data_IF_500738796413
#
_entry.id   IF_500738796413
#
_cell.length_a   1.000
_cell.length_b   1.000
_cell.length_c   1.000
_cell.angle_alpha   90.00
_cell.angle_beta   90.00
_cell.angle_gamma   90.00
#
_symmetry.space_group_name_H-M   'P 1'
#
loop_
_entity.id
_entity.type
_entity.pdbx_description
1 polymer ?
#
# COMPACT_ATOMS: atom_id res chain seq x y z
N UNK A 1 -16.84 59.07 52.04
CA UNK A 1 -15.55 58.05 52.04
C UNK A 1 -14.93 58.09 50.94
N UNK A 2 -13.84 57.84 51.05
CA UNK A 2 -12.64 58.29 49.71
C UNK A 2 -12.64 57.48 48.82
N UNK A 3 -12.90 57.53 47.52
CA UNK A 3 -12.84 56.33 46.46
C UNK A 3 -11.35 55.19 46.83
N UNK A 4 -10.30 56.02 47.21
CA UNK A 4 -8.99 55.13 47.68
C UNK A 4 -9.18 54.38 48.55
N UNK A 5 -10.31 54.22 49.23
CA UNK A 5 -10.21 53.45 50.34
C UNK A 5 -10.68 52.17 49.86
N UNK A 6 -12.32 52.50 49.18
CA UNK A 6 -12.51 51.03 48.31
C UNK A 6 -11.62 50.87 47.34
N UNK A 7 -10.83 51.19 46.81
CA UNK A 7 -9.52 50.35 45.87
C UNK A 7 -8.94 49.81 46.79
N UNK A 8 -8.51 50.10 48.02
CA UNK A 8 -7.49 49.08 49.05
C UNK A 8 -8.34 48.05 49.60
N UNK A 9 -9.41 47.91 49.86
CA UNK A 9 -10.27 46.95 50.43
C UNK A 9 -10.30 46.02 49.08
N UNK A 10 -11.01 46.23 48.34
CA UNK A 10 -11.01 45.58 47.13
C UNK A 10 -9.31 44.59 46.89
N UNK A 11 -8.43 45.79 46.31
CA UNK A 11 -7.57 45.59 46.26
C UNK A 11 -6.97 44.26 47.08
N UNK A 12 -6.98 44.15 48.57
CA UNK A 12 -6.76 43.47 49.71
C UNK A 12 -7.74 41.72 49.49
N UNK A 13 -8.52 42.15 48.97
CA UNK A 13 -9.55 40.95 48.55
C UNK A 13 -9.66 40.27 47.33
N UNK A 14 -8.69 40.91 46.66
CA UNK A 14 -8.23 40.29 44.80
C UNK A 14 -7.79 38.91 45.35
N UNK A 15 -7.80 38.36 44.39
CA UNK A 15 -6.99 36.94 44.24
C UNK A 15 -5.66 37.22 43.18
N UNK A 16 -5.47 38.44 42.64
CA UNK A 16 -4.20 39.12 41.82
C UNK A 16 -3.36 38.97 42.94
N UNK A 17 -2.15 38.70 43.08
CA UNK A 17 -0.80 38.55 43.70
C UNK A 17 -0.08 39.80 43.84
N UNK A 18 -0.49 40.59 42.53
CA UNK A 18 0.14 42.17 41.99
C UNK A 18 -0.19 43.18 42.78
N UNK A 19 -1.55 42.93 43.01
CA UNK A 19 -2.40 44.15 42.95
C UNK A 19 -2.49 44.40 44.67
N UNK A 20 -2.86 43.65 45.91
CA UNK A 20 -2.24 44.49 47.14
C UNK A 20 -1.11 44.63 47.55
N UNK A 21 -0.10 44.67 46.78
CA UNK A 21 1.50 45.02 47.01
C UNK A 21 1.29 46.56 46.28
N UNK A 22 0.76 46.68 45.60
CA UNK A 22 0.48 48.50 44.55
C UNK A 22 -0.04 49.11 45.43
N UNK A 23 -1.66 48.52 46.07
CA UNK A 23 -2.23 49.14 46.89
C UNK A 23 -1.90 49.84 48.12
N UNK A 24 -0.52 48.26 48.77
CA UNK A 24 -0.06 48.46 50.29
C UNK A 24 1.22 49.63 49.98
N UNK A 25 1.62 49.68 49.16
CA UNK A 25 2.95 50.46 49.17
C UNK A 25 2.68 51.53 49.68
N UNK A 26 3.75 51.76 50.67
CA UNK A 26 3.49 53.36 51.41
C UNK A 26 4.41 54.63 50.40
N UNK A 27 5.50 54.50 49.56
CA UNK A 27 6.38 55.02 48.92
C UNK A 27 6.04 55.14 47.57
N UNK A 28 5.58 56.03 46.80
CA UNK A 28 6.01 55.82 45.07
C UNK A 28 6.73 55.24 44.43
N UNK A 29 8.19 55.42 44.93
CA UNK A 29 9.25 54.37 44.33
C UNK A 29 8.67 52.96 44.54
N UNK A 30 8.14 52.23 45.90
CA UNK A 30 7.95 51.35 45.54
C UNK A 30 6.70 50.75 45.38
N UNK A 31 5.58 51.67 44.67
CA UNK A 31 4.73 51.55 44.13
C UNK A 31 4.77 51.37 42.93
N UNK A 32 6.23 52.34 41.97
CA UNK A 32 6.24 52.28 40.46
C UNK A 32 6.83 50.38 40.42
N UNK A 33 7.75 50.33 41.33
CA UNK A 33 8.56 48.62 41.45
C UNK A 33 7.46 47.80 41.10
N UNK A 34 6.06 48.25 41.99
CA UNK A 34 5.40 46.66 42.04
C UNK A 34 4.43 46.77 40.78
N UNK A 35 4.24 48.17 40.32
CA UNK A 35 3.56 47.85 39.34
C UNK A 35 4.56 47.53 37.67
N UNK A 36 5.58 47.99 37.64
CA UNK A 36 6.77 47.64 36.61
C UNK A 36 6.49 45.79 36.94
N UNK A 37 6.55 45.24 38.05
CA UNK A 37 6.69 43.85 38.23
C UNK A 37 5.39 43.07 37.64
N UNK A 38 4.40 43.65 37.64
CA UNK A 38 2.82 43.56 37.66
C UNK A 38 2.94 43.20 35.95
N UNK A 39 3.02 44.30 36.04
CA UNK A 39 2.97 44.59 34.05
C UNK A 39 3.82 43.38 33.56
N UNK A 40 5.25 43.08 34.14
CA UNK A 40 5.73 42.35 33.50
C UNK A 40 4.98 40.76 33.29
N UNK A 41 4.55 40.52 34.49
CA UNK A 41 3.95 39.23 34.76
C UNK A 41 2.59 39.16 33.99
N UNK A 42 2.14 40.56 33.58
CA UNK A 42 0.91 40.22 32.76
C UNK A 42 1.46 39.95 31.01
N UNK A 43 2.58 40.63 30.77
CA UNK A 43 3.29 40.91 29.42
C UNK A 43 3.64 39.24 29.52
N UNK A 44 4.34 38.14 30.54
CA UNK A 44 4.84 36.95 30.33
C UNK A 44 3.37 35.99 29.91
N UNK A 45 2.47 36.46 30.86
CA UNK A 45 1.29 35.69 30.66
C UNK A 45 0.54 35.85 29.65
N UNK A 46 0.05 36.34 28.52
CA UNK A 46 -0.14 37.47 27.37
C UNK A 46 0.31 36.39 26.80
N UNK A 47 1.58 36.24 26.49
CA UNK A 47 3.08 35.50 25.87
C UNK A 47 2.66 34.05 25.88
N UNK A 48 2.46 33.55 27.24
CA UNK A 48 2.61 31.98 27.45
C UNK A 48 1.10 31.86 26.58
N UNK A 49 0.02 32.72 26.77
CA UNK A 49 -1.19 32.46 26.18
C UNK A 49 -1.48 32.32 25.10
N UNK A 50 -0.78 33.37 24.11
CA UNK A 50 -0.62 33.41 22.86
C UNK A 50 0.04 31.90 22.49
N UNK A 51 1.31 31.62 23.14
CA UNK A 51 1.78 30.00 22.24
C UNK A 51 0.86 29.06 22.33
N UNK A 52 0.36 29.04 23.87
CA UNK A 52 -0.84 27.85 24.15
C UNK A 52 -2.07 28.16 22.78
N UNK A 53 -2.25 29.45 22.54
CA UNK A 53 -3.80 29.03 21.95
C UNK A 53 -2.88 28.76 20.18
N UNK A 54 -1.77 29.44 19.80
CA UNK A 54 -1.09 29.08 18.54
C UNK A 54 -0.98 27.94 18.61
N UNK A 55 -0.05 26.82 19.58
CA UNK A 55 -0.24 25.36 19.03
C UNK A 55 -1.45 25.01 19.47
N UNK A 56 -2.58 24.79 19.80
CA UNK A 56 -3.93 24.69 19.78
C UNK A 56 -4.31 24.92 18.57
N UNK A 57 -4.60 25.98 17.84
CA UNK A 57 -5.02 25.92 16.56
C UNK A 57 -4.07 25.64 15.41
N UNK A 58 -2.75 25.04 15.69
CA UNK A 58 -1.73 24.29 14.93
C UNK A 58 -2.29 23.33 14.79
N UNK A 59 -3.04 22.32 15.19
CA UNK A 59 -3.92 20.88 15.14
C UNK A 59 -2.16 19.71 15.70
N UNK A 60 -1.48 19.99 16.32
CA UNK A 60 -0.49 18.78 16.03
C UNK A 60 -0.71 17.77 16.38
N UNK A 61 -0.10 16.31 15.81
CA UNK A 61 -0.65 15.16 15.74
C UNK A 61 1.01 14.25 16.04
N UNK A 62 0.20 13.61 16.91
CA UNK A 62 1.89 12.45 17.22
C UNK A 62 1.10 10.98 16.71
N UNK A 63 2.57 10.33 16.48
CA UNK A 63 2.31 8.80 15.70
C UNK A 63 2.23 7.85 16.97
N UNK A 64 1.35 6.62 17.11
CA UNK A 64 1.75 5.91 17.88
C UNK A 64 1.51 4.82 17.13
N UNK A 65 2.82 3.60 17.54
CA UNK A 65 2.93 2.56 17.17
C UNK A 65 2.64 1.59 18.23
N UNK A 66 1.55 0.83 18.00
CA UNK A 66 1.11 -0.81 18.22
C UNK A 66 1.29 -1.99 17.66
N UNK A 67 1.60 -2.38 18.17
CA UNK A 67 1.74 -4.26 17.39
C UNK A 67 0.32 -5.36 18.10
N UNK A 68 -0.47 -5.28 17.36
CA UNK A 68 -1.64 -6.34 17.34
C UNK A 68 -1.45 -7.72 17.17
N UNK A 69 -1.19 -8.49 18.10
CA UNK A 69 -1.08 -10.02 17.91
C UNK A 69 -2.71 -10.36 17.77
N UNK A 70 -3.52 -10.40 17.00
CA UNK A 70 -4.82 -10.77 16.68
C UNK A 70 -4.33 -11.78 14.77
N UNK A 71 -5.65 -13.01 14.65
CA UNK A 71 -5.73 -13.93 13.51
C UNK A 71 -5.78 -12.74 12.56
N UNK A 72 -4.75 -12.68 11.47
CA UNK A 72 -4.64 -12.37 10.28
C UNK A 72 -5.13 -12.95 9.24
N UNK A 73 -6.19 -13.25 8.67
CA UNK A 73 -6.50 -13.23 7.03
C UNK A 73 -5.31 -13.37 5.90
N UNK A 74 -4.95 -14.29 5.61
CA UNK A 74 -3.59 -14.28 4.76
C UNK A 74 -4.27 -13.66 3.38
N UNK A 75 -3.21 -12.57 2.54
CA UNK A 75 -3.54 -11.92 2.03
C UNK A 75 -4.26 -12.54 -0.01
N UNK A 76 -3.96 -11.94 -0.30
CA UNK A 76 -4.87 -12.98 -2.22
C UNK A 76 -3.56 -13.01 -2.53
N UNK A 77 -2.82 -14.36 -3.08
CA UNK A 77 -1.72 -14.54 -3.30
C UNK A 77 -2.14 -14.73 -4.71
N UNK A 78 -1.41 -14.63 -5.99
CA UNK A 78 -1.02 -14.61 -7.35
C UNK A 78 -0.41 -14.41 -7.98
N UNK A 79 -0.17 -16.04 -8.59
CA UNK A 79 0.60 -16.51 -9.37
C UNK A 79 0.21 -16.49 -11.04
N UNK A 80 1.09 -15.93 -11.63
CA UNK A 80 1.08 -16.09 -13.43
C UNK A 80 1.93 -17.25 -13.77
N UNK A 81 2.09 -18.00 -14.81
CA UNK A 81 2.59 -18.34 -15.81
C UNK A 81 2.49 -17.81 -17.86
N UNK A 82 3.79 -17.44 -18.12
CA UNK A 82 3.77 -17.08 -19.41
C UNK A 82 3.02 -17.94 -20.38
N UNK A 83 2.50 -18.15 -21.57
CA UNK A 83 2.50 -19.02 -22.53
C UNK A 83 3.00 -20.09 -23.32
N UNK A 84 2.95 -20.94 -23.26
CA UNK A 84 3.32 -22.41 -24.51
C UNK A 84 3.29 -21.86 -26.05
N UNK A 85 4.84 -22.43 -26.29
CA UNK A 85 4.32 -22.18 -27.98
C UNK A 85 3.86 -23.58 -28.28
N UNK A 86 2.75 -23.15 -29.13
CA UNK A 86 1.58 -23.95 -29.97
C UNK A 86 2.18 -24.98 -30.73
N UNK A 87 3.27 -24.91 -31.10
CA UNK A 87 4.07 -25.81 -32.00
C UNK A 87 4.41 -27.31 -31.37
N UNK A 88 3.45 -27.76 -30.17
CA UNK A 88 3.54 -28.97 -28.86
C UNK A 88 2.16 -29.42 -28.47
N UNK A 89 1.89 -28.09 -28.42
CA UNK A 89 0.24 -27.98 -28.02
C UNK A 89 -0.91 -28.63 -28.84
N UNK A 90 -0.82 -28.76 -30.43
CA UNK A 90 -1.64 -29.71 -30.91
C UNK A 90 -2.11 -28.62 -32.26
N UNK A 91 -1.89 -29.32 -33.52
CA UNK A 91 -2.64 -28.78 -34.63
C UNK A 91 -1.88 -27.77 -35.22
N UNK A 92 -0.56 -28.01 -36.36
CA UNK A 92 -0.34 -27.91 -37.70
C UNK A 92 -0.54 -26.66 -37.93
N UNK A 93 0.62 -26.05 -39.61
CA UNK A 93 1.34 -25.69 -40.40
C UNK A 93 1.22 -24.21 -40.08
N UNK A 94 2.44 -23.92 -40.91
CA UNK A 94 3.38 -22.93 -40.94
C UNK A 94 4.29 -22.22 -39.80
N UNK A 95 5.79 -22.54 -39.96
CA UNK A 95 6.48 -21.62 -40.02
C UNK A 95 6.28 -19.75 -39.82
N UNK A 96 5.47 -19.65 -39.13
CA UNK A 96 5.95 -18.23 -38.80
C UNK A 96 6.36 -18.21 -37.48
N UNK A 97 7.93 -17.91 -37.77
CA UNK A 97 9.05 -17.37 -36.83
C UNK A 97 8.05 -16.46 -35.75
N UNK A 98 8.33 -16.73 -34.57
CA UNK A 98 7.70 -16.05 -33.09
C UNK A 98 7.68 -14.66 -33.52
N UNK A 99 6.80 -14.04 -33.17
CA UNK A 99 6.54 -12.50 -33.45
C UNK A 99 7.94 -11.58 -33.37
N UNK A 100 8.34 -12.34 -32.04
CA UNK A 100 9.59 -12.04 -31.33
C UNK A 100 11.05 -11.92 -32.04
N UNK A 101 10.88 -12.72 -33.05
CA UNK A 101 12.14 -13.02 -34.10
C UNK A 101 11.67 -11.82 -35.42
N UNK A 102 10.25 -11.58 -35.30
CA UNK A 102 9.98 -10.89 -36.86
C UNK A 102 10.46 -9.51 -36.26
N UNK A 103 9.93 -9.07 -34.97
CA UNK A 103 10.11 -7.52 -34.59
C UNK A 103 11.07 -7.71 -34.10
N UNK A 104 12.43 -8.51 -33.39
CA UNK A 104 14.11 -8.37 -33.46
C UNK A 104 14.73 -8.25 -34.59
N UNK A 105 14.00 -8.61 -35.87
CA UNK A 105 14.79 -8.18 -37.18
C UNK A 105 14.42 -7.16 -37.86
N UNK A 106 13.50 -6.61 -37.47
CA UNK A 106 13.07 -5.40 -38.39
C UNK A 106 13.22 -3.87 -37.81
N UNK A 107 13.69 -4.04 -36.42
CA UNK A 107 13.94 -2.84 -35.89
C UNK A 107 15.59 -2.90 -35.55
N UNK A 108 16.09 -2.11 -36.36
CA UNK A 108 17.70 -1.92 -36.15
C UNK A 108 18.52 -0.93 -35.16
N UNK A 109 16.88 -0.13 -34.94
CA UNK A 109 17.16 1.39 -34.52
C UNK A 109 16.64 1.67 -33.09
N UNK A 110 16.09 0.91 -32.16
CA UNK A 110 15.61 0.56 -30.79
C UNK A 110 16.10 0.51 -29.79
N UNK A 111 16.63 0.47 -28.53
CA UNK A 111 17.08 -0.02 -27.40
C UNK A 111 16.49 -1.25 -27.27
N UNK A 112 17.23 -2.34 -26.38
CA UNK A 112 17.00 -3.62 -26.47
C UNK A 112 15.72 -3.53 -25.64
N UNK A 113 15.50 -2.75 -24.63
CA UNK A 113 13.97 -2.54 -23.70
C UNK A 113 12.89 -2.03 -24.78
N UNK A 114 13.10 -1.18 -25.42
CA UNK A 114 12.33 -0.57 -26.04
C UNK A 114 11.72 -2.06 -27.79
N UNK A 115 12.71 -2.81 -27.85
CA UNK A 115 12.18 -3.85 -28.54
C UNK A 115 11.31 -4.94 -28.16
N UNK A 116 11.96 -5.13 -26.39
CA UNK A 116 11.50 -6.12 -25.70
C UNK A 116 9.95 -6.06 -25.73
N UNK A 117 9.60 -4.21 -24.99
CA UNK A 117 8.66 -4.05 -24.89
C UNK A 117 7.18 -4.31 -25.57
N UNK A 118 7.82 -3.74 -27.51
CA UNK A 118 6.92 -3.82 -28.51
C UNK A 118 6.64 -5.77 -29.01
N UNK A 119 7.85 -6.46 -28.73
CA UNK A 119 7.86 -7.38 -28.79
C UNK A 119 6.53 -8.62 -27.78
N UNK A 120 6.19 -7.91 -26.27
CA UNK A 120 5.49 -8.13 -25.55
C UNK A 120 3.97 -7.56 -25.73
N UNK A 121 3.88 -6.87 -26.37
CA UNK A 121 2.40 -5.51 -26.59
C UNK A 121 1.92 -6.44 -28.32
N UNK A 122 2.98 -6.94 -28.98
CA UNK A 122 2.42 -7.53 -29.82
C UNK A 122 2.02 -8.96 -29.89
N UNK A 123 2.82 -9.39 -28.80
CA UNK A 123 2.29 -11.09 -28.63
C UNK A 123 0.90 -10.93 -28.12
N UNK A 124 0.93 -9.93 -26.96
CA UNK A 124 -0.66 -9.36 -26.36
C UNK A 124 -1.86 -9.17 -26.99
N UNK A 125 -1.47 -8.56 -28.22
CA UNK A 125 -2.31 -8.17 -28.99
C UNK A 125 -2.65 -9.43 -29.97
N UNK A 126 -1.42 -10.60 -30.17
CA UNK A 126 -2.09 -11.47 -31.25
C UNK A 126 -2.70 -12.73 -30.44
N UNK A 127 -2.38 -12.38 -29.25
CA UNK A 127 -3.31 -13.26 -28.50
C UNK A 127 -4.45 -13.28 -28.30
N UNK A 128 -4.92 -11.53 -27.78
CA UNK A 128 -6.18 -11.03 -27.87
C UNK A 128 -6.99 -11.51 -29.25
N UNK A 129 -6.49 -11.99 -29.97
CA UNK A 129 -6.70 -12.14 -31.87
C UNK A 129 -7.15 -13.64 -32.00
N UNK A 130 -6.23 -14.43 -31.02
CA UNK A 130 -7.09 -15.57 -30.41
C UNK A 130 -7.89 -15.40 -29.82
N UNK A 131 -9.34 -16.67 -30.60
CA UNK A 131 -10.46 -16.84 -29.43
C UNK A 131 -10.31 -17.59 -28.25
N UNK A 132 -10.68 -18.35 -27.41
CA UNK A 132 -10.82 -18.97 -26.01
C UNK A 132 -10.53 -20.34 -26.75
N UNK A 133 -10.37 -21.09 -28.02
CA UNK A 133 -10.13 -22.25 -28.35
C UNK A 133 -8.66 -22.27 -28.72
N UNK A 134 -8.00 -21.59 -29.14
CA UNK A 134 -6.74 -21.52 -29.80
C UNK A 134 -6.02 -20.49 -28.37
N UNK A 135 -6.41 -19.87 -27.73
CA UNK A 135 -5.40 -19.63 -26.46
C UNK A 135 -5.31 -20.80 -25.03
N UNK A 136 -6.40 -21.76 -24.67
CA UNK A 136 -6.90 -22.58 -23.16
C UNK A 136 -5.65 -23.78 -23.79
N UNK A 137 -5.23 -24.33 -25.20
CA UNK A 137 -4.09 -24.93 -25.03
C UNK A 137 -2.61 -24.32 -24.73
N UNK A 138 -2.42 -23.42 -25.10
CA UNK A 138 -1.21 -22.60 -24.83
C UNK A 138 -1.41 -22.24 -23.42
N UNK A 139 -2.45 -22.23 -22.25
CA UNK A 139 -2.06 -21.84 -21.27
C UNK A 139 -1.75 -23.44 -20.49
N UNK A 140 -1.35 -22.66 -19.43
CA UNK A 140 -0.64 -24.21 -18.29
C UNK A 140 -2.52 -24.06 -17.32
N UNK A 141 -2.32 -25.51 -17.13
CA UNK A 141 -3.87 -25.66 -16.10
C UNK A 141 -3.23 -25.76 -14.74
N UNK A 142 -3.89 -25.77 -13.81
CA UNK A 142 -3.72 -25.86 -12.29
C UNK A 142 -2.42 -27.14 -12.09
N UNK A 143 -3.03 -28.10 -12.35
CA UNK A 143 -2.06 -29.01 -12.21
C UNK A 143 -0.84 -28.92 -12.44
N UNK A 144 -0.49 -28.48 -13.33
CA UNK A 144 0.31 -28.36 -14.48
C UNK A 144 1.37 -27.48 -14.04
N UNK A 145 0.96 -26.25 -13.47
CA UNK A 145 1.64 -25.39 -12.69
C UNK A 145 1.82 -25.81 -11.52
N UNK A 146 0.80 -26.21 -10.69
CA UNK A 146 0.89 -25.79 -8.98
C UNK A 146 1.22 -27.89 -8.80
N UNK A 147 1.99 -27.90 -8.66
CA UNK A 147 2.17 -29.40 -8.42
C UNK A 147 2.10 -29.91 -6.72
N UNK A 148 2.65 -29.12 -5.53
CA UNK A 148 2.25 -29.36 -4.22
C UNK A 148 1.58 -28.00 -3.57
N UNK A 149 0.82 -27.59 -2.97
CA UNK A 149 -0.05 -26.12 -1.64
C UNK A 149 -0.17 -27.25 -0.67
N UNK A 150 0.27 -25.94 0.14
CA UNK A 150 0.22 -25.88 1.24
C UNK A 150 0.22 -25.19 2.29
N UNK A 151 -1.22 -24.49 2.53
CA UNK A 151 -1.04 -23.67 3.88
C UNK A 151 -1.20 -24.33 5.44
N UNK A 152 -0.59 -23.74 5.99
CA UNK A 152 -0.77 -23.86 7.72
C UNK A 152 -0.28 -25.60 7.88
N UNK A 153 -0.09 -26.18 7.14
CA UNK A 153 0.21 -27.62 6.84
C UNK A 153 -1.00 -28.42 6.34
N UNK A 154 -1.90 -27.94 6.27
CA UNK A 154 -3.12 -28.27 5.31
C UNK A 154 -2.65 -28.06 3.79
N UNK A 155 -3.21 -29.12 3.02
CA UNK A 155 -3.45 -29.69 1.83
C UNK A 155 -4.77 -28.44 1.03
N UNK A 156 -3.88 -27.41 -0.05
CA UNK A 156 -4.79 -27.07 -0.93
C UNK A 156 -5.33 -27.34 -2.05
N UNK A 157 -6.33 -27.21 -2.56
CA UNK A 157 -6.80 -27.76 -3.47
C UNK A 157 -7.47 -26.87 -5.07
N UNK A 158 -7.44 -26.96 -6.24
CA UNK A 158 -7.98 -26.20 -7.46
C UNK A 158 -8.89 -25.25 -7.13
N UNK A 159 -10.07 -25.49 -5.93
CA UNK A 159 -11.66 -25.00 -5.71
C UNK A 159 -10.70 -23.79 -4.64
N UNK A 160 -9.82 -24.00 -4.13
CA UNK A 160 -9.08 -22.86 -3.16
C UNK A 160 -8.29 -21.83 -4.03
N UNK A 161 -8.36 -21.39 -5.77
CA UNK A 161 -7.43 -20.81 -6.41
C UNK A 161 -8.88 -19.95 -7.39
N UNK A 162 -8.63 -18.85 -7.80
CA UNK A 162 -9.61 -18.38 -8.43
C UNK A 162 -8.27 -18.31 -9.83
N UNK A 163 -9.06 -19.06 -11.16
CA UNK A 163 -8.14 -18.69 -12.26
C UNK A 163 -8.54 -17.76 -13.10
N UNK A 164 -7.71 -16.76 -13.57
CA UNK A 164 -7.78 -16.04 -14.89
C UNK A 164 -6.84 -15.60 -15.73
N UNK A 165 -7.32 -15.14 -16.48
CA UNK A 165 -6.56 -14.92 -18.06
C UNK A 165 -5.85 -13.79 -17.94
N UNK A 166 -4.59 -13.42 -17.92
CA UNK A 166 -3.67 -12.19 -18.29
C UNK A 166 -3.56 -11.83 -19.89
N UNK A 167 -3.90 -11.15 -20.94
CA UNK A 167 -3.13 -11.15 -21.81
C UNK A 167 -1.51 -10.80 -22.04
N UNK A 168 -1.08 -10.42 -21.05
CA UNK A 168 0.24 -10.40 -21.29
C UNK A 168 1.02 -11.86 -20.10
N UNK A 169 0.73 -11.84 -19.02
CA UNK A 169 1.53 -13.12 -18.53
C UNK A 169 0.90 -14.38 -18.21
N UNK A 170 -0.36 -14.34 -19.22
CA UNK A 170 -0.95 -15.98 -19.42
C UNK A 170 -1.95 -16.49 -18.44
N UNK A 171 -1.71 -17.50 -17.80
CA UNK A 171 -2.70 -18.04 -16.73
C UNK A 171 -2.21 -17.56 -15.37
N UNK A 172 -3.56 -17.15 -14.64
CA UNK A 172 -2.98 -16.18 -13.69
C UNK A 172 -3.61 -17.40 -12.42
N UNK A 173 -3.73 -18.26 -11.25
CA UNK A 173 -3.93 -18.34 -10.02
C UNK A 173 -3.59 -17.51 -8.43
N UNK A 174 -5.08 -17.04 -8.39
CA UNK A 174 -5.41 -16.21 -7.01
C UNK A 174 -5.65 -16.97 -6.01
N UNK A 175 -5.12 -17.58 -4.79
CA UNK A 175 -5.40 -17.96 -3.37
C UNK A 175 -5.88 -17.01 -2.99
N UNK A 176 -7.44 -17.65 -2.10
CA UNK A 176 -7.75 -16.85 -1.13
C UNK A 176 -8.81 -15.17 -1.77
N UNK A 177 -9.05 -15.60 -3.57
CA UNK A 177 -9.89 -14.21 -3.95
C UNK A 177 -11.21 -14.52 -3.25
N UNK A 178 -11.58 -15.73 -3.30
CA UNK A 178 -13.08 -16.10 -3.34
C UNK A 178 -13.65 -15.38 -1.92
N UNK A 179 -14.37 -14.31 -1.65
CA UNK A 179 -14.79 -14.23 -0.36
C UNK A 179 -15.61 -15.53 0.53
N UNK A 180 -15.81 -16.58 -0.03
CA UNK A 180 -16.74 -17.57 0.74
C UNK A 180 -15.22 -18.00 1.40
N UNK A 181 -14.04 -17.98 1.05
CA UNK A 181 -12.61 -18.38 1.42
C UNK A 181 -12.47 -17.59 2.29
N UNK A 182 -11.53 -18.37 4.14
CA UNK A 182 -11.21 -17.49 5.32
C UNK A 182 -9.95 -18.29 5.96
N UNK A 183 -9.13 -18.30 4.69
CA UNK A 183 -7.42 -18.82 5.19
C UNK A 183 -6.81 -17.53 5.73
N UNK A 184 -6.78 -17.85 7.18
CA UNK A 184 -6.08 -16.98 8.53
C UNK A 184 -5.41 -17.50 8.97
N UNK A 185 -4.06 -16.78 9.58
CA UNK A 185 -3.20 -17.61 10.69
C UNK A 185 -3.08 -16.97 11.50
N UNK A 186 -2.72 -17.21 13.07
CA UNK A 186 -2.65 -16.44 13.97
C UNK A 186 -1.04 -16.45 14.29
N UNK A 187 -0.37 -17.17 13.79
CA UNK A 187 1.42 -17.36 14.14
C UNK A 187 2.28 -16.95 12.61
N UNK A 188 3.20 -16.12 12.74
CA UNK A 188 4.89 -15.94 11.94
C UNK A 188 5.57 -17.52 11.70
N UNK A 189 5.74 -17.55 10.51
CA UNK A 189 6.72 -18.58 10.40
C UNK A 189 6.47 -19.72 8.99
N UNK A 190 7.01 -20.13 8.48
CA UNK A 190 7.42 -20.67 7.02
C UNK A 190 6.37 -22.08 7.33
N UNK A 191 5.87 -22.54 8.25
CA UNK A 191 5.13 -23.47 8.17
C UNK A 191 3.51 -22.88 8.81
N UNK A 192 3.16 -22.25 9.08
CA UNK A 192 2.11 -21.73 8.98
C UNK A 192 1.71 -20.67 8.05
N UNK A 193 2.15 -20.19 7.04
CA UNK A 193 2.15 -19.60 5.56
C UNK A 193 2.10 -20.37 4.38
N UNK A 194 1.82 -19.87 3.11
CA UNK A 194 1.66 -20.87 1.80
C UNK A 194 2.50 -21.13 1.36
N UNK A 195 2.71 -22.40 1.35
CA UNK A 195 3.70 -23.08 0.32
C UNK A 195 3.45 -23.68 -1.11
N UNK A 196 3.95 -23.69 -2.04
CA UNK A 196 3.72 -23.90 -3.11
C UNK A 196 4.96 -24.31 -3.86
N UNK A 197 4.37 -25.97 -4.20
CA UNK A 197 5.88 -26.20 -5.52
C UNK A 197 5.30 -25.87 -6.80
N UNK A 198 5.69 -25.12 -7.57
CA UNK A 198 5.62 -24.59 -8.76
C UNK A 198 6.32 -25.23 -9.64
N UNK A 199 5.89 -26.07 -11.19
CA UNK A 199 6.70 -26.41 -12.01
C UNK A 199 6.85 -25.73 -12.86
N UNK A 200 7.83 -25.46 -14.47
CA UNK A 200 7.61 -25.03 -15.19
C UNK A 200 8.11 -25.53 -16.51
N UNK A 201 7.29 -26.18 -17.39
CA UNK A 201 8.37 -26.52 -18.88
C UNK A 201 9.18 -25.68 -19.31
N UNK A 202 10.27 -25.35 -19.11
CA UNK A 202 11.56 -24.21 -19.98
C UNK A 202 11.37 -24.85 -21.43
N UNK A 203 11.18 -25.94 -21.78
CA UNK A 203 11.32 -26.15 -23.07
C UNK A 203 9.77 -25.59 -24.18
N UNK A 204 9.11 -25.21 -23.14
CA UNK A 204 7.57 -24.65 -23.58
C UNK A 204 7.08 -23.78 -23.82
N UNK A 205 8.08 -22.84 -22.67
CA UNK A 205 7.77 -21.27 -22.34
C UNK A 205 7.92 -20.64 -24.08
N UNK A 206 7.20 -19.87 -24.32
CA UNK A 206 7.56 -18.82 -24.95
C UNK A 206 8.79 -17.63 -24.75
N UNK A 207 9.71 -17.85 -25.03
CA UNK A 207 10.97 -16.67 -25.18
C UNK A 207 10.70 -15.47 -24.74
N UNK A 208 9.94 -15.13 -24.25
CA UNK A 208 9.36 -13.20 -24.62
C UNK A 208 10.99 -13.03 -23.85
N UNK A 209 11.40 -12.27 -24.80
CA UNK A 209 13.10 -11.50 -23.98
C UNK A 209 12.94 -10.74 -23.06
N UNK A 210 12.82 -11.17 -22.05
CA UNK A 210 12.93 -10.96 -20.55
C UNK A 210 14.06 -10.27 -20.13
N UNK A 211 14.57 -8.92 -20.56
CA UNK A 211 15.47 -8.62 -20.48
C UNK A 211 15.48 -7.38 -19.18
N UNK A 212 14.69 -7.37 -18.27
CA UNK A 212 14.55 -6.22 -17.16
C UNK A 212 12.90 -5.74 -17.72
N UNK A 213 12.46 -5.59 -16.60
CA UNK A 213 11.18 -4.49 -16.49
C UNK A 213 10.48 -4.05 -17.61
N UNK A 214 9.03 -5.27 -17.33
CA UNK A 214 8.49 -4.42 -18.59
C UNK A 214 6.84 -5.09 -17.67
N UNK A 215 5.85 -4.22 -18.37
CA UNK A 215 4.87 -4.07 -17.43
C UNK A 215 3.26 -4.12 -17.24
N UNK A 216 2.50 -3.77 -16.59
CA UNK A 216 1.03 -3.98 -16.30
C UNK A 216 0.39 -5.07 -15.12
N UNK A 217 1.59 -5.72 -14.56
CA UNK A 217 1.28 -5.94 -12.89
C UNK A 217 2.01 -5.09 -11.71
N UNK A 218 1.43 -4.09 -12.05
CA UNK A 218 2.09 -2.30 -12.50
C UNK A 218 2.66 -2.17 -11.46
N UNK A 219 3.58 -2.18 -10.44
CA UNK A 219 4.55 -2.05 -9.65
C UNK A 219 5.06 -2.94 -8.28
N UNK A 220 4.22 -3.82 -8.16
CA UNK A 220 4.42 -4.77 -7.06
C UNK A 220 4.90 -6.23 -6.87
N UNK A 221 4.40 -6.94 -8.08
CA UNK A 221 5.13 -8.06 -8.55
C UNK A 221 6.51 -8.47 -8.33
N UNK A 222 6.41 -9.85 -8.05
CA UNK A 222 8.14 -10.35 -7.22
C UNK A 222 8.11 -11.66 -8.74
N UNK A 223 9.08 -11.23 -9.34
CA UNK A 223 10.15 -12.08 -10.53
C UNK A 223 10.34 -13.09 -9.48
N UNK A 224 10.25 -14.53 -9.86
CA UNK A 224 10.67 -15.26 -8.98
C UNK A 224 11.50 -17.04 -10.24
N UNK A 225 12.73 -17.06 -9.55
CA UNK A 225 13.59 -17.60 -10.90
C UNK A 225 13.69 -19.01 -10.41
N UNK A 226 13.21 -19.89 -11.52
CA UNK A 226 13.09 -20.91 -11.42
C UNK A 226 14.42 -22.14 -11.12
N UNK A 227 13.97 -23.21 -10.34
CA UNK A 227 15.33 -23.56 -10.23
C UNK A 227 16.04 -23.42 -8.21
N UNK A 228 15.33 -22.66 -7.61
CA UNK A 228 15.59 -22.12 -6.18
C UNK A 228 13.94 -22.39 -5.43
N UNK A 229 14.39 -21.89 -3.78
CA UNK A 229 13.63 -22.02 -3.01
C UNK A 229 13.60 -20.34 -2.54
N UNK A 230 12.62 -20.03 -3.24
CA UNK A 230 12.29 -18.28 -2.50
C UNK A 230 11.46 -18.59 -1.65
N UNK A 231 12.03 -17.38 -0.45
CA UNK A 231 11.07 -17.59 0.96
C UNK A 231 10.53 -16.25 0.91
N UNK A 232 9.56 -15.48 0.90
CA UNK A 232 8.75 -14.40 0.66
C UNK A 232 7.84 -14.30 2.76
N UNK A 233 9.03 -13.12 2.97
CA UNK A 233 8.03 -12.61 3.92
C UNK A 233 7.10 -11.48 4.01
N UNK A 234 5.79 -11.52 4.73
CA UNK A 234 4.75 -10.43 4.20
C UNK A 234 4.85 -9.77 5.97
N UNK A 235 4.76 -8.58 6.25
CA UNK A 235 4.00 -7.41 7.29
C UNK A 235 3.18 -7.20 7.02
N UNK A 236 1.63 -7.57 7.91
CA UNK A 236 1.22 -6.31 7.84
C UNK A 236 0.97 -4.92 8.51
N UNK A 237 0.62 -3.48 7.98
CA UNK A 237 0.79 -2.44 8.66
C UNK A 237 -0.51 -1.94 8.52
N UNK A 238 -1.31 -1.43 9.54
CA UNK A 238 -2.72 -1.03 10.07
C UNK A 238 -2.37 0.30 10.55
N UNK A 239 -2.51 1.67 9.49
CA UNK A 239 -2.50 2.80 9.59
C UNK A 239 -3.76 3.20 9.85
N UNK A 240 -4.18 4.05 11.29
CA UNK A 240 -5.51 4.82 11.50
C UNK A 240 -4.62 6.23 11.21
N UNK A 241 -5.70 7.35 10.69
CA UNK A 241 -5.10 9.12 10.61
C UNK A 241 -6.16 9.62 10.38
N UNK A 242 -6.41 10.43 11.45
CA UNK A 242 -7.00 11.86 11.88
C UNK A 242 -7.88 12.19 11.04
N UNK A 243 -8.98 12.60 11.38
CA UNK A 243 -9.92 13.62 9.89
C UNK A 243 -9.27 14.77 10.36
N UNK A 244 -10.00 15.82 9.54
CA UNK A 244 -10.11 17.43 9.40
C UNK A 244 -10.76 17.51 11.14
N UNK A 245 -9.96 18.53 11.50
CA UNK A 245 -8.73 19.99 11.07
C UNK A 245 -6.97 19.09 11.22
N UNK A 246 -7.17 17.91 12.00
CA UNK A 246 -5.85 16.94 12.26
C UNK A 246 -5.35 16.38 11.33
N UNK A 247 -6.22 16.14 10.51
CA UNK A 247 -5.38 15.43 9.04
C UNK A 247 -6.52 15.46 8.01
N UNK A 248 -6.14 15.04 7.00
CA UNK A 248 -6.69 14.80 4.97
C UNK A 248 -7.45 13.26 5.20
N UNK A 249 -7.76 12.62 6.08
CA UNK A 249 -8.10 11.32 6.06
C UNK A 249 -9.64 11.41 5.70
N UNK A 250 -10.17 10.70 5.07
CA UNK A 250 -11.59 10.90 4.68
C UNK A 250 -12.21 9.14 4.30
N UNK A 251 -13.32 8.87 5.27
CA UNK A 251 -14.18 7.62 5.85
C UNK A 251 -14.23 6.78 3.91
N UNK A 252 -15.04 7.14 3.13
CA UNK A 252 -15.07 7.04 2.14
C UNK A 252 -14.75 7.73 0.96
N UNK A 253 -14.15 7.05 0.29
CA UNK A 253 -13.15 7.91 -1.08
C UNK A 253 -14.07 7.96 -2.47
N UNK A 254 -14.85 8.97 -2.89
CA UNK A 254 -15.64 9.53 -3.75
C UNK A 254 -15.14 8.50 -5.01
N UNK A 255 -16.35 7.58 -5.61
CA UNK A 255 -15.79 6.68 -6.78
C UNK A 255 -15.23 6.96 -7.92
N UNK A 256 -15.21 8.10 -8.11
CA UNK A 256 -14.04 8.87 -8.96
C UNK A 256 -12.79 8.99 -8.68
N UNK A 257 -12.79 8.55 -8.05
CA UNK A 257 -11.16 8.97 -7.20
C UNK A 257 -10.60 8.04 -6.39
N UNK A 258 -11.55 6.79 -6.24
CA UNK A 258 -11.02 5.21 -5.98
C UNK A 258 -10.53 4.75 -6.90
N UNK A 259 -9.46 4.68 -6.76
CA UNK A 259 -8.24 3.62 -7.81
C UNK A 259 -8.49 2.18 -7.54
N UNK A 260 -8.52 1.95 -6.08
CA UNK A 260 -8.92 0.05 -5.78
C UNK A 260 -10.76 0.15 -6.24
N UNK A 261 -11.25 0.67 -6.87
CA UNK A 261 -13.10 0.38 -6.50
C UNK A 261 -12.89 0.14 -8.53
N UNK A 262 -12.08 0.90 -9.21
CA UNK A 262 -12.04 1.05 -10.36
C UNK A 262 -11.55 -0.69 -11.20
N UNK A 263 -10.69 -1.14 -10.47
CA UNK A 263 -9.99 -2.40 -10.28
C UNK A 263 -10.78 -3.85 -10.74
N UNK A 264 -12.48 -3.61 -10.26
CA UNK A 264 -13.20 -4.83 -10.64
C UNK A 264 -14.15 -4.36 -11.68
N UNK A 265 -14.00 -3.88 -12.51
CA UNK A 265 -14.61 -3.41 -14.17
C UNK A 265 -13.69 -3.64 -15.01
N UNK A 266 -13.29 -4.82 -15.23
CA UNK A 266 -12.87 -5.11 -16.41
C UNK A 266 -14.33 -5.34 -17.38
N UNK A 267 -14.09 -4.44 -18.55
CA UNK A 267 -14.94 -4.84 -19.15
C UNK A 267 -15.16 -5.75 -20.38
#
# INVERSE_FOLDING_TARGET
MGFSQILKDFANWSTVCGVPHIANAKTKRWRVFWAAVFICLVIVFVYELYIMMANFLNFPTNANTEIYFEEQVCPVYTQCLGKRDRNEAGSITSSEKSPVTAVASADKMGSVYDRDQRAAEALALEAARLGDSGLAPALYTYDELITECSFSGKKCSEADFVSFRDPIYGACYSFNEDSSLNYSTNRAGMMFGLKLLLTVNRQLLLKAPFSGAQPYLDNNGINVGVGHQTAISITSTRTHRMKRPYGKCVEKESDSTNLYAVQLACA
#
